data_IF_413653354196
#
_entry.id   IF_413653354196
#
_cell.length_a   1.000
_cell.length_b   1.000
_cell.length_c   1.000
_cell.angle_alpha   90.00
_cell.angle_beta   90.00
_cell.angle_gamma   90.00
#
_symmetry.space_group_name_H-M   'P 1'
#
loop_
_entity.id
_entity.type
_entity.pdbx_description
1 polymer ?
#
# COMPACT_ATOMS: atom_id res chain seq x y z
N UNK A 1 -5.72 -46.41 13.81
CA UNK A 1 -4.64 -46.53 12.09
C UNK A 1 -4.15 -45.20 12.15
N UNK A 2 -4.86 -43.88 11.75
CA UNK A 2 -4.68 -42.37 11.63
C UNK A 2 -3.75 -41.94 12.94
N UNK A 3 -3.69 -42.21 14.03
CA UNK A 3 -3.08 -41.79 14.96
C UNK A 3 -1.35 -42.53 15.13
N UNK A 4 -1.23 -43.56 14.57
CA UNK A 4 -0.27 -44.62 14.68
C UNK A 4 0.23 -44.02 13.15
N UNK A 5 -0.31 -43.83 12.03
CA UNK A 5 0.42 -43.35 11.04
C UNK A 5 0.97 -42.23 10.84
N UNK A 6 0.25 -40.73 11.87
CA UNK A 6 0.26 -39.82 12.16
C UNK A 6 2.23 -39.90 12.76
N UNK A 7 1.88 -40.76 14.09
CA UNK A 7 3.55 -40.86 15.27
C UNK A 7 4.52 -41.42 14.18
N UNK A 8 3.94 -42.36 13.54
CA UNK A 8 5.18 -43.08 12.09
C UNK A 8 5.23 -41.80 11.18
N UNK A 9 4.74 -41.01 10.91
CA UNK A 9 5.19 -39.67 9.88
C UNK A 9 6.33 -39.10 11.08
N UNK A 10 5.83 -38.56 12.01
CA UNK A 10 6.23 -38.02 13.20
C UNK A 10 7.82 -38.63 13.87
N UNK A 11 7.92 -39.82 13.67
CA UNK A 11 9.27 -40.87 14.24
C UNK A 11 10.31 -41.21 12.45
N UNK A 12 9.68 -40.89 11.34
CA UNK A 12 10.29 -40.70 10.43
C UNK A 12 10.97 -39.28 9.72
N UNK A 13 10.22 -38.52 10.24
CA UNK A 13 10.71 -37.14 10.03
C UNK A 13 12.05 -36.47 11.01
N UNK A 14 11.73 -37.44 12.45
CA UNK A 14 13.20 -37.32 13.13
C UNK A 14 14.22 -38.10 12.98
N UNK A 15 14.00 -39.17 12.24
CA UNK A 15 15.14 -39.93 11.76
C UNK A 15 16.19 -39.78 11.09
N UNK A 16 15.65 -38.81 9.91
CA UNK A 16 16.41 -38.03 8.63
C UNK A 16 16.40 -36.91 8.75
N UNK A 17 16.48 -36.04 10.07
CA UNK A 17 16.22 -34.13 10.06
C UNK A 17 16.99 -33.58 8.65
N UNK A 18 17.60 -33.83 8.16
CA UNK A 18 18.31 -33.41 7.21
C UNK A 18 18.33 -33.25 6.01
N UNK A 19 17.72 -34.27 5.68
CA UNK A 19 16.36 -34.92 4.29
C UNK A 19 15.44 -33.57 4.36
N UNK A 20 14.72 -33.98 5.54
CA UNK A 20 13.60 -33.89 5.97
C UNK A 20 13.35 -32.30 6.03
N UNK A 21 14.31 -31.47 6.61
CA UNK A 21 14.51 -30.09 6.56
C UNK A 21 14.58 -29.37 4.91
N UNK A 22 15.63 -30.41 4.12
CA UNK A 22 15.50 -29.94 2.81
C UNK A 22 14.46 -30.07 2.19
N UNK A 23 13.52 -30.77 2.32
CA UNK A 23 12.51 -30.83 1.80
C UNK A 23 11.35 -30.04 1.99
N UNK A 24 11.50 -29.46 3.33
CA UNK A 24 10.44 -28.76 3.73
C UNK A 24 10.90 -26.79 3.11
N UNK A 25 12.27 -27.00 3.26
CA UNK A 25 12.99 -26.08 2.61
C UNK A 25 12.27 -25.32 1.59
N UNK A 26 11.92 -25.88 0.28
CA UNK A 26 10.86 -25.52 -1.14
C UNK A 26 9.80 -25.16 -0.44
N UNK A 27 9.15 -25.85 0.44
CA UNK A 27 7.62 -25.19 0.80
C UNK A 27 7.32 -23.94 1.97
N UNK A 28 8.52 -23.90 2.70
CA UNK A 28 9.11 -23.30 3.52
C UNK A 28 9.21 -21.86 2.98
N UNK A 29 10.30 -21.83 1.70
CA UNK A 29 10.21 -20.77 0.80
C UNK A 29 8.87 -19.96 0.04
N UNK A 30 8.62 -20.85 -0.05
CA UNK A 30 7.30 -20.79 -1.62
C UNK A 30 6.32 -19.66 -0.28
N UNK A 31 6.03 -20.37 0.82
CA UNK A 31 4.77 -20.29 1.69
C UNK A 31 5.03 -18.95 1.98
N UNK A 32 6.25 -18.50 2.34
CA UNK A 32 6.98 -17.50 3.59
C UNK A 32 6.76 -16.36 1.72
N UNK A 33 7.16 -16.55 0.88
CA UNK A 33 7.66 -15.86 -0.02
C UNK A 33 5.92 -14.73 -0.22
N UNK A 34 5.08 -16.29 -0.48
CA UNK A 34 3.42 -15.79 -0.58
C UNK A 34 3.33 -15.04 0.23
N UNK A 35 3.16 -15.39 1.64
CA UNK A 35 2.79 -14.13 3.00
C UNK A 35 3.46 -13.16 2.82
N UNK A 36 4.77 -12.73 2.46
CA UNK A 36 5.80 -11.29 3.19
C UNK A 36 4.96 -10.68 1.66
N UNK A 37 4.81 -11.10 0.30
CA UNK A 37 4.50 -10.51 -0.32
C UNK A 37 3.23 -9.86 -0.46
N UNK A 38 2.70 -10.43 -0.10
CA UNK A 38 0.58 -10.39 -0.77
C UNK A 38 0.58 -9.24 0.83
N UNK A 39 1.20 -9.24 1.90
CA UNK A 39 1.38 -8.53 3.04
C UNK A 39 1.87 -7.28 2.89
N UNK A 40 2.57 -7.06 1.97
CA UNK A 40 3.50 -5.59 1.31
C UNK A 40 2.81 -5.42 0.44
N UNK A 41 1.87 -6.03 -0.23
CA UNK A 41 0.79 -5.34 -1.27
C UNK A 41 -0.04 -5.20 -0.56
N UNK A 42 -1.32 -5.88 0.28
CA UNK A 42 -1.93 -5.21 1.24
C UNK A 42 -1.64 -4.00 2.21
N UNK A 43 -0.86 -4.01 2.38
CA UNK A 43 -0.32 -2.77 3.76
C UNK A 43 0.37 -1.27 2.34
N UNK A 44 0.64 -1.84 1.19
CA UNK A 44 0.65 -0.77 0.43
C UNK A 44 -0.74 -0.15 -0.23
N UNK A 45 -1.67 -1.07 -0.42
CA UNK A 45 -2.75 -0.77 -0.70
C UNK A 45 -3.70 -0.09 0.42
N UNK A 46 -3.35 -0.15 1.99
CA UNK A 46 -3.98 -0.17 2.56
C UNK A 46 -3.53 1.74 2.71
N UNK A 47 -2.11 2.16 2.91
CA UNK A 47 -1.58 3.13 3.26
C UNK A 47 -1.94 4.13 1.61
N UNK A 48 -2.19 3.77 0.60
CA UNK A 48 -2.75 4.08 -0.40
C UNK A 48 -4.74 4.91 -0.41
N UNK A 49 -5.39 3.59 0.22
CA UNK A 49 -6.80 4.07 0.52
C UNK A 49 -6.94 5.08 1.64
N UNK A 50 -5.62 4.91 2.63
CA UNK A 50 -5.53 5.75 4.24
C UNK A 50 -5.96 7.28 3.62
N UNK A 51 -4.64 7.52 2.58
CA UNK A 51 -3.97 8.64 2.61
C UNK A 51 -5.10 9.52 1.72
N UNK A 52 -5.73 8.43 0.29
CA UNK A 52 -7.07 9.13 -0.36
C UNK A 52 -7.73 9.22 1.00
N UNK A 53 -8.74 8.76 1.29
CA UNK A 53 -9.45 8.70 2.57
C UNK A 53 -9.54 9.81 3.28
N UNK A 54 -8.57 10.25 3.28
CA UNK A 54 -7.65 11.56 4.27
C UNK A 54 -8.08 12.88 3.24
N UNK A 55 -8.23 12.60 2.05
CA UNK A 55 -8.24 13.35 1.23
C UNK A 55 -9.74 13.96 1.02
N UNK A 56 -10.55 12.87 0.64
CA UNK A 56 -11.71 12.01 0.37
C UNK A 56 -11.38 12.07 -0.76
N UNK A 57 -12.43 11.17 -1.55
CA UNK A 57 -12.47 9.98 -2.43
C UNK A 57 -13.25 10.87 -3.79
N UNK A 58 -13.60 12.06 -3.62
CA UNK A 58 -14.46 12.93 -4.77
C UNK A 58 -13.29 13.84 -4.96
N UNK A 59 -12.21 14.24 -5.33
CA UNK A 59 -11.20 15.24 -4.88
C UNK A 59 -10.83 15.02 -6.66
N UNK A 60 -10.57 15.89 -7.05
CA UNK A 60 -9.95 16.25 -8.42
C UNK A 60 -8.95 17.43 -7.82
N UNK A 61 -7.64 17.40 -8.60
CA UNK A 61 -6.63 17.96 -8.28
C UNK A 61 -6.08 18.85 -9.34
N UNK A 62 -6.16 20.05 -10.04
CA UNK A 62 -6.46 20.78 -11.13
C UNK A 62 -4.81 21.34 -10.87
N UNK A 63 -3.77 21.12 -11.98
CA UNK A 63 -2.53 21.31 -11.48
C UNK A 63 -2.04 22.40 -13.07
N UNK A 64 -1.21 23.35 -12.93
CA UNK A 64 -0.23 24.12 -14.03
C UNK A 64 -0.03 22.53 -14.87
N UNK A 65 -0.10 22.20 -16.05
CA UNK A 65 0.66 21.45 -16.86
C UNK A 65 1.61 22.14 -18.19
N UNK A 66 2.28 21.82 -18.73
CA UNK A 66 2.96 21.99 -19.86
C UNK A 66 2.58 21.42 -20.91
N UNK A 67 2.52 21.78 -22.14
CA UNK A 67 2.00 21.54 -23.54
C UNK A 67 3.09 20.03 -24.00
N UNK A 68 2.79 19.27 -24.07
CA UNK A 68 3.46 18.04 -24.75
C UNK A 68 4.05 18.24 -25.82
N UNK A 69 5.56 19.17 -25.61
CA UNK A 69 6.44 19.45 -26.81
C UNK A 69 7.27 18.16 -27.06
N UNK A 70 6.84 17.77 -27.97
CA UNK A 70 7.99 16.26 -28.54
C UNK A 70 9.50 16.57 -28.32
N UNK A 71 10.00 16.06 -27.34
CA UNK A 71 11.56 16.19 -27.33
C UNK A 71 11.62 16.95 -25.69
N UNK A 72 11.22 17.77 -25.28
CA UNK A 72 10.94 18.01 -23.92
C UNK A 72 10.07 17.59 -22.76
N UNK A 73 10.52 17.12 -21.34
CA UNK A 73 10.03 16.99 -20.54
C UNK A 73 9.39 18.09 -19.91
N UNK A 74 8.81 18.93 -19.41
CA UNK A 74 8.67 19.96 -18.52
C UNK A 74 8.10 19.02 -17.43
N UNK A 75 8.71 19.83 -16.33
CA UNK A 75 8.13 19.45 -14.82
C UNK A 75 7.10 19.74 -15.03
N UNK A 76 5.86 18.66 -14.19
CA UNK A 76 4.33 19.09 -13.72
C UNK A 76 5.10 20.45 -12.94
N UNK A 77 3.66 21.58 -12.63
CA UNK A 77 3.85 22.46 -11.78
C UNK A 77 4.50 23.87 -12.03
N UNK A 78 5.73 23.46 -13.18
CA UNK A 78 6.37 24.93 -13.49
C UNK A 78 5.69 25.73 -14.10
N UNK A 79 4.33 25.48 -15.05
CA UNK A 79 3.77 26.60 -15.55
C UNK A 79 3.29 27.67 -14.73
N UNK A 80 3.06 28.92 -15.03
CA UNK A 80 2.31 29.59 -14.65
C UNK A 80 0.32 29.90 -15.53
N UNK A 81 0.01 28.90 -15.69
CA UNK A 81 -1.21 28.81 -16.79
C UNK A 81 -2.52 29.36 -15.56
N UNK A 82 -2.61 28.75 -14.46
CA UNK A 82 -3.67 28.65 -13.56
C UNK A 82 -3.77 29.82 -12.68
N UNK A 83 -4.92 30.60 -13.23
CA UNK A 83 -4.80 32.18 -12.56
C UNK A 83 -6.32 32.12 -11.16
N UNK A 84 -6.24 32.72 -10.61
CA UNK A 84 -7.25 32.90 -9.79
C UNK A 84 -8.87 32.90 -10.55
N UNK A 85 -8.87 34.03 -11.37
CA UNK A 85 -9.92 33.40 -12.67
C UNK A 85 -10.44 32.57 -12.76
N UNK A 86 -9.70 31.13 -13.18
CA UNK A 86 -9.97 29.97 -13.71
C UNK A 86 -10.62 29.55 -12.24
N UNK A 87 -10.00 29.05 -11.38
CA UNK A 87 -10.45 29.03 -9.76
C UNK A 87 -11.87 29.81 -9.95
N UNK A 88 -12.56 30.93 -10.02
CA UNK A 88 -13.39 31.02 -9.88
C UNK A 88 -14.40 30.57 -10.68
N UNK A 89 -13.99 30.46 -11.53
CA UNK A 89 -14.85 29.75 -12.69
C UNK A 89 -15.24 28.56 -12.66
N UNK A 90 -14.40 27.76 -12.14
CA UNK A 90 -14.43 26.14 -11.90
C UNK A 90 -15.22 26.22 -10.29
N UNK A 91 -14.92 26.99 -9.36
CA UNK A 91 -15.83 26.67 -8.54
C UNK A 91 -17.32 27.01 -8.60
N UNK A 92 -17.74 28.24 -9.56
CA UNK A 92 -19.31 27.83 -9.96
C UNK A 92 -19.68 26.37 -11.00
N UNK A 93 -18.97 26.00 -11.41
CA UNK A 93 -19.52 24.59 -12.17
C UNK A 93 -20.83 23.79 -11.36
N UNK A 94 -21.42 23.57 -12.27
CA UNK A 94 -22.39 22.51 -11.42
C UNK A 94 -21.66 21.13 -11.06
N UNK A 95 -21.86 20.32 -9.94
CA UNK A 95 -21.38 19.81 -9.35
C UNK A 95 -20.67 19.65 -8.36
N UNK A 96 -19.84 21.11 -8.14
CA UNK A 96 -18.72 21.44 -7.35
C UNK A 96 -19.39 21.42 -5.92
N UNK A 97 -18.95 20.52 -5.11
CA UNK A 97 -19.98 21.12 -3.43
C UNK A 97 -18.64 22.30 -2.74
N UNK A 98 -17.38 21.95 -3.32
CA UNK A 98 -16.43 23.27 -3.00
C UNK A 98 -15.07 22.75 -3.09
N UNK A 99 -14.39 24.02 -3.75
CA UNK A 99 -12.92 24.19 -4.39
C UNK A 99 -12.26 25.35 -3.61
N UNK A 100 -11.06 24.71 -3.35
CA UNK A 100 -9.70 25.61 -2.96
C UNK A 100 -8.59 25.67 -3.96
N UNK A 101 -8.68 27.53 -4.32
CA UNK A 101 -7.28 27.37 -4.84
C UNK A 101 -5.68 27.14 -3.49
N UNK A 102 -4.62 26.75 -4.63
CA UNK A 102 -3.71 26.80 -2.94
C UNK A 102 -2.44 27.52 -3.95
N UNK A 103 -1.98 28.07 -3.10
CA UNK A 103 -0.09 28.54 -3.19
C UNK A 103 0.77 27.86 -2.32
N UNK A 104 1.86 27.16 -2.89
CA UNK A 104 2.85 27.04 -1.75
C UNK A 104 3.96 27.38 -2.02
N UNK A 105 4.78 27.61 -1.11
CA UNK A 105 6.33 27.42 -1.26
C UNK A 105 7.03 27.11 0.34
N UNK A 106 8.20 26.54 0.24
CA UNK A 106 9.42 26.38 1.71
C UNK A 106 9.83 27.71 2.03
N UNK A 107 9.24 28.38 3.15
CA UNK A 107 9.88 29.48 3.80
C UNK A 107 10.35 29.23 4.94
N UNK A 108 11.32 29.80 5.26
CA UNK A 108 11.97 30.13 6.85
C UNK A 108 10.78 31.03 8.09
N UNK A 109 10.09 30.16 8.26
CA UNK A 109 9.10 30.94 9.73
C UNK A 109 10.16 31.10 11.07
N UNK A 110 10.21 32.31 11.51
CA UNK A 110 10.57 32.52 12.55
C UNK A 110 9.68 33.08 14.10
N UNK A 111 9.75 32.52 14.76
CA UNK A 111 9.01 32.71 16.40
C UNK A 111 10.13 32.90 17.45
N UNK A 112 10.37 34.33 17.45
CA UNK A 112 11.34 35.04 18.53
C UNK A 112 12.66 34.54 18.36
N UNK A 113 13.52 33.83 19.08
CA UNK A 113 14.94 33.26 18.35
C UNK A 113 15.16 32.25 18.00
N UNK A 114 14.09 30.94 17.26
CA UNK A 114 13.94 29.87 16.67
C UNK A 114 13.53 29.84 15.77
N UNK A 115 14.07 29.46 14.64
CA UNK A 115 13.40 29.22 13.53
C UNK A 115 13.02 27.97 12.91
N UNK A 116 11.84 27.93 11.91
CA UNK A 116 11.93 25.95 11.32
C UNK A 116 11.72 26.32 9.65
N UNK A 117 11.97 25.57 8.82
CA UNK A 117 11.96 25.80 7.47
C UNK A 117 10.55 25.04 6.80
N UNK A 118 9.81 25.47 6.72
CA UNK A 118 8.20 24.80 6.54
C UNK A 118 8.10 25.25 4.93
N UNK A 119 6.28 24.14 4.80
CA UNK A 119 6.06 24.14 3.94
C UNK A 119 4.66 25.37 4.38
N UNK A 120 4.82 26.62 3.76
CA UNK A 120 4.00 27.45 3.68
C UNK A 120 3.00 27.46 2.00
N UNK A 121 1.33 27.73 2.83
CA UNK A 121 0.78 27.04 1.83
C UNK A 121 -0.75 28.08 1.97
N UNK A 122 -0.56 29.29 1.26
CA UNK A 122 -1.70 29.87 0.71
C UNK A 122 -3.61 29.19 0.08
N UNK A 123 -4.32 29.29 1.11
CA UNK A 123 -5.36 28.29 0.40
C UNK A 123 -6.71 29.17 1.24
N UNK A 124 -7.70 29.03 1.13
CA UNK A 124 -9.38 29.61 1.33
C UNK A 124 -9.91 29.15 2.74
N UNK A 125 -10.68 29.56 2.85
CA UNK A 125 -11.32 29.11 3.88
C UNK A 125 -12.37 27.22 3.49
N UNK A 126 -12.79 26.95 2.55
CA UNK A 126 -13.08 25.32 2.36
C UNK A 126 -12.01 24.79 1.99
N UNK A 127 -10.46 25.13 2.45
CA UNK A 127 -9.67 24.26 2.34
C UNK A 127 -9.65 23.25 3.53
N UNK A 128 -10.32 23.50 4.55
CA UNK A 128 -10.50 22.73 5.89
C UNK A 128 -10.90 21.97 5.57
N UNK A 129 -12.36 21.96 4.09
CA UNK A 129 -13.39 21.41 4.70
C UNK A 129 -12.48 20.08 3.46
N UNK A 130 -12.29 20.60 2.37
CA UNK A 130 -11.55 20.08 0.90
C UNK A 130 -10.30 18.88 1.52
N UNK A 131 -9.78 19.26 2.51
CA UNK A 131 -8.74 18.51 2.83
C UNK A 131 -8.77 17.95 4.53
N UNK A 132 -9.92 18.06 4.84
CA UNK A 132 -10.50 17.02 5.89
C UNK A 132 -9.50 17.34 7.07
N UNK A 133 -9.14 18.65 7.52
CA UNK A 133 -8.25 19.22 8.33
C UNK A 133 -9.51 19.53 9.54
N UNK A 134 -9.11 19.05 10.54
CA UNK A 134 -9.34 19.10 11.67
C UNK A 134 -8.77 20.33 12.68
N UNK A 135 -9.24 21.29 13.67
CA UNK A 135 -8.43 21.89 14.83
C UNK A 135 -8.27 21.15 16.18
N UNK A 136 -6.89 21.32 16.33
CA UNK A 136 -6.97 20.83 17.69
C UNK A 136 -6.84 22.57 18.80
N UNK A 137 -6.80 23.40 18.17
CA UNK A 137 -7.32 24.52 18.90
C UNK A 137 -7.43 25.98 18.43
N UNK A 138 -7.75 26.60 18.90
CA UNK A 138 -8.12 27.95 17.71
C UNK A 138 -9.34 27.97 16.67
N UNK A 139 -8.97 28.39 15.86
CA UNK A 139 -10.33 28.55 14.79
C UNK A 139 -9.30 28.54 13.49
N UNK A 140 -9.79 27.85 12.16
CA UNK A 140 -9.57 28.63 10.96
C UNK A 140 -10.15 29.77 10.83
N UNK A 141 -9.46 30.42 9.37
CA UNK A 141 -9.79 31.41 8.74
C UNK A 141 -11.32 31.96 8.21
N UNK A 142 -11.79 32.70 8.05
CA UNK A 142 -12.74 33.25 7.44
C UNK A 142 -12.44 33.37 5.90
N UNK A 143 -13.71 33.42 4.95
CA UNK A 143 -13.82 34.09 4.24
C UNK A 143 -13.56 35.51 4.27
N UNK A 144 -13.82 36.43 4.97
CA UNK A 144 -13.72 37.58 5.86
C UNK A 144 -12.26 37.54 5.52
N UNK A 145 -11.75 37.07 6.02
CA UNK A 145 -9.82 36.97 6.24
C UNK A 145 -9.27 36.71 5.17
N UNK A 146 -9.70 35.98 4.11
CA UNK A 146 -9.62 35.75 2.82
C UNK A 146 -9.50 37.09 1.84
N UNK A 147 -10.87 37.92 1.70
CA UNK A 147 -10.90 39.04 1.00
C UNK A 147 -10.33 40.33 2.16
N UNK A 148 -10.13 40.38 2.96
CA UNK A 148 -9.45 41.46 3.78
C UNK A 148 -7.87 41.29 3.26
N UNK A 149 -7.33 40.23 2.89
CA UNK A 149 -5.58 40.05 2.79
C UNK A 149 -5.44 39.98 4.23
N UNK A 150 -5.99 39.64 5.15
CA UNK A 150 -5.63 39.14 6.63
C UNK A 150 -4.48 38.38 7.04
N UNK A 151 -2.94 39.41 7.89
CA UNK A 151 -2.16 38.71 8.18
C UNK A 151 -2.14 37.74 9.47
N UNK A 152 -3.17 36.36 8.85
CA UNK A 152 -3.71 35.38 9.99
C UNK A 152 -3.03 34.05 9.72
N UNK A 153 -2.32 33.37 10.50
CA UNK A 153 -1.66 32.00 10.12
C UNK A 153 -2.74 30.65 10.72
N UNK A 154 -2.87 29.82 10.19
CA UNK A 154 -2.94 28.15 10.84
C UNK A 154 -1.58 27.44 10.86
N UNK A 155 -1.30 26.80 11.40
CA UNK A 155 0.29 25.66 12.38
C UNK A 155 -0.12 24.72 12.05
N UNK A 156 0.63 23.30 11.81
CA UNK A 156 0.52 22.19 12.03
C UNK A 156 1.76 22.36 13.77
N UNK A 157 1.23 20.73 13.79
CA UNK A 157 1.66 19.97 15.21
C UNK A 157 2.95 20.25 15.05
N UNK A 158 4.12 19.62 13.95
CA UNK A 158 5.22 20.00 13.54
C UNK A 158 5.79 20.85 13.62
N UNK A 159 5.04 22.19 13.21
CA UNK A 159 5.70 23.27 13.32
C UNK A 159 5.61 24.02 14.74
N UNK A 160 4.45 23.56 15.61
CA UNK A 160 4.17 24.06 17.02
C UNK A 160 5.52 23.04 17.66
N UNK A 161 5.58 21.87 17.69
CA UNK A 161 6.71 21.88 18.55
C UNK A 161 8.17 22.24 18.07
N UNK A 162 8.07 22.40 16.70
CA UNK A 162 9.61 23.35 16.16
C UNK A 162 10.01 24.27 17.16
N UNK A 163 8.73 24.87 17.00
CA UNK A 163 8.70 26.96 17.18
C UNK A 163 8.72 27.28 18.76
N UNK A 164 7.37 26.45 18.80
CA UNK A 164 6.79 26.92 20.07
C UNK A 164 7.09 26.12 21.78
N UNK A 165 7.11 24.31 21.48
CA UNK A 165 7.68 23.69 22.27
C UNK A 165 6.36 23.08 22.95
N UNK A 166 6.27 23.66 24.22
CA UNK A 166 5.12 23.64 24.91
C UNK A 166 4.42 24.31 25.17
N UNK A 167 5.06 25.82 24.77
CA UNK A 167 3.83 26.78 24.57
C UNK A 167 2.64 27.16 23.46
N UNK A 168 1.42 27.63 24.05
CA UNK A 168 0.55 27.63 23.56
C UNK A 168 0.40 29.11 22.27
N UNK A 169 0.81 28.46 20.54
CA UNK A 169 1.09 29.38 19.73
C UNK A 169 -0.10 30.28 18.89
N UNK A 170 -1.50 30.22 19.39
CA UNK A 170 -2.48 30.74 19.33
C UNK A 170 -2.66 32.15 19.87
N UNK A 171 -3.10 33.64 19.01
CA UNK A 171 -2.49 34.60 19.37
C UNK A 171 -1.18 35.26 19.05
N UNK A 172 -0.05 34.17 19.29
CA UNK A 172 1.09 34.73 18.90
C UNK A 172 1.53 35.18 17.47
N UNK A 173 2.65 35.69 17.29
CA UNK A 173 3.14 35.85 16.21
C UNK A 173 4.49 35.49 15.58
N UNK A 174 4.30 35.03 14.49
CA UNK A 174 5.08 34.23 13.73
C UNK A 174 5.57 35.21 12.54
N UNK A 175 7.01 35.20 12.01
CA UNK A 175 7.25 35.60 10.86
C UNK A 175 7.56 34.75 9.57
N UNK A 176 6.72 34.96 8.56
CA UNK A 176 7.06 34.18 7.36
C UNK A 176 7.83 35.48 6.27
N UNK A 177 9.18 35.05 5.88
CA UNK A 177 9.66 36.27 5.10
C UNK A 177 9.48 37.26 5.34
N UNK A 178 9.94 37.52 6.90
CA UNK A 178 9.54 39.02 7.18
C UNK A 178 8.36 39.45 7.64
N UNK A 179 7.26 39.15 7.57
CA UNK A 179 5.93 39.62 7.11
C UNK A 179 5.36 38.59 8.70
N UNK A 180 4.88 39.78 9.25
CA UNK A 180 4.03 39.12 10.49
C UNK A 180 3.01 38.46 10.05
N UNK A 181 2.62 37.41 10.73
CA UNK A 181 1.27 36.73 10.75
C UNK A 181 1.18 36.65 12.17
N UNK A 182 -0.15 36.72 12.55
CA UNK A 182 -1.09 36.35 13.87
C UNK A 182 -1.47 34.65 13.39
N UNK A 183 -0.92 33.80 14.58
CA UNK A 183 -1.44 32.89 14.59
C UNK A 183 -2.93 32.45 15.31
N UNK A 184 -3.68 32.20 14.95
CA UNK A 184 -5.42 31.59 14.67
C UNK A 184 -5.83 30.47 15.40
N UNK A 185 -4.81 29.84 15.14
CA UNK A 185 -5.47 28.05 14.80
C UNK A 185 -4.47 27.35 15.28
N UNK A 186 -4.47 25.83 15.19
CA UNK A 186 -3.37 24.54 15.47
C UNK A 186 -4.21 23.57 14.97
N UNK A 187 -3.63 22.68 13.60
CA UNK A 187 -4.38 22.00 13.06
C UNK A 187 -3.95 20.65 14.04
N UNK A 188 -5.12 19.80 14.19
CA UNK A 188 -5.08 18.65 14.63
C UNK A 188 -4.09 17.68 13.41
N UNK A 189 -3.20 16.61 13.92
CA UNK A 189 -2.02 15.88 13.83
C UNK A 189 -2.81 15.28 12.87
N UNK A 190 -2.26 14.93 11.31
CA UNK A 190 -2.49 13.79 10.39
C UNK A 190 -1.43 12.79 10.58
N UNK A 191 -0.41 13.09 10.77
CA UNK A 191 1.05 12.07 10.99
C UNK A 191 1.64 12.21 9.11
N UNK A 192 2.34 11.28 9.40
CA UNK A 192 2.95 11.13 8.19
C UNK A 192 2.14 10.35 6.91
N UNK A 193 2.35 10.93 5.29
CA UNK A 193 2.07 10.72 4.38
C UNK A 193 2.26 9.66 3.93
N UNK A 194 1.24 9.03 2.61
CA UNK A 194 2.02 7.96 2.01
C UNK A 194 3.60 7.20 1.14
N UNK A 195 4.44 8.69 1.42
CA UNK A 195 5.33 8.80 0.92
C UNK A 195 6.44 9.44 1.86
N UNK A 196 6.06 9.20 2.99
CA UNK A 196 7.16 9.66 4.77
C UNK A 196 7.13 11.16 4.68
N UNK A 197 5.72 11.85 3.89
CA UNK A 197 6.13 13.28 3.89
C UNK A 197 5.13 13.80 5.28
N UNK A 198 5.66 14.58 5.98
CA UNK A 198 5.02 14.62 7.19
C UNK A 198 4.14 16.14 6.90
N UNK A 199 2.74 15.33 6.68
CA UNK A 199 1.62 16.20 6.17
C UNK A 199 1.63 17.88 7.76
N UNK A 200 1.96 17.58 8.76
CA UNK A 200 1.97 18.10 10.01
C UNK A 200 3.03 19.75 9.86
N UNK A 201 3.71 19.19 9.04
CA UNK A 201 5.06 20.34 8.82
C UNK A 201 4.32 21.17 7.90
N UNK A 202 3.43 22.21 8.23
CA UNK A 202 3.02 23.30 7.38
C UNK A 202 1.87 24.18 8.07
N UNK A 203 2.25 25.72 7.88
CA UNK A 203 1.70 26.62 7.76
C UNK A 203 0.82 27.09 6.67
N UNK A 204 -1.09 27.01 6.88
CA UNK A 204 -1.46 27.74 6.03
C UNK A 204 -1.98 29.03 6.57
N UNK A 205 -2.10 30.16 5.32
CA UNK A 205 -2.41 31.20 5.31
C UNK A 205 -3.35 31.88 4.08
N UNK A 206 -4.17 32.70 4.02
CA UNK A 206 -4.89 33.52 2.54
C UNK A 206 -4.52 32.99 1.55
N UNK A 207 -4.89 32.56 0.75
CA UNK A 207 -4.18 33.00 -0.82
C UNK A 207 -3.74 33.86 -1.41
N UNK A 208 -4.93 35.00 -0.88
CA UNK A 208 -4.31 36.50 -1.08
C UNK A 208 -3.61 36.93 -0.64
N UNK A 209 -3.45 36.58 0.39
CA UNK A 209 -2.05 37.62 1.19
C UNK A 209 -0.80 37.11 0.49
N UNK A 210 -0.61 35.22 0.67
CA UNK A 210 0.63 35.02 0.38
C UNK A 210 0.95 35.17 -1.37
N UNK A 211 0.03 35.14 -2.46
CA UNK A 211 0.02 35.93 -3.32
C UNK A 211 0.55 37.47 -3.63
N UNK A 212 -0.15 38.36 -3.07
CA UNK A 212 0.47 39.54 -2.65
C UNK A 212 1.63 39.82 -2.07
N UNK A 213 1.86 39.18 -0.72
CA UNK A 213 2.64 39.45 0.06
C UNK A 213 3.80 38.48 0.53
N UNK A 214 3.73 37.43 -0.07
CA UNK A 214 4.71 36.64 0.55
C UNK A 214 5.58 35.49 -0.50
N UNK A 215 4.42 35.62 -1.97
CA UNK A 215 5.19 35.28 -2.84
C UNK A 215 5.23 36.12 -4.06
N UNK A 216 4.89 36.59 -4.31
CA UNK A 216 4.43 37.86 -5.46
C UNK A 216 4.34 37.32 -6.72
N UNK A 217 3.44 36.40 -6.69
CA UNK A 217 2.49 35.82 -7.92
C UNK A 217 1.18 36.17 -8.39
N UNK A 218 1.04 35.75 -9.70
CA UNK A 218 -0.51 36.16 -10.13
C UNK A 218 -0.97 35.07 -10.66
N UNK A 219 -0.60 34.03 -10.25
CA UNK A 219 -0.98 32.35 -10.93
C UNK A 219 -0.89 31.26 -9.51
N UNK A 220 -2.10 30.37 -9.79
CA UNK A 220 -2.18 29.34 -8.96
C UNK A 220 -1.13 28.22 -9.10
N UNK A 221 -0.29 27.44 -8.07
CA UNK A 221 0.18 25.58 -8.18
C UNK A 221 -0.57 25.05 -7.96
N UNK A 222 -1.91 24.88 -7.41
CA UNK A 222 -2.84 24.21 -8.23
C UNK A 222 -4.63 24.22 -7.56
N UNK A 223 -5.41 23.79 -7.82
CA UNK A 223 -6.90 23.48 -7.41
C UNK A 223 -7.25 22.48 -7.10
N UNK A 224 -7.67 22.72 -5.76
CA UNK A 224 -8.71 21.35 -4.97
C UNK A 224 -10.18 21.58 -5.60
N UNK A 225 -10.85 20.11 -6.23
CA UNK A 225 -12.42 20.66 -6.29
C UNK A 225 -12.65 19.38 -5.64
N UNK A 226 -13.89 18.93 -4.97
CA UNK A 226 -14.14 18.25 -4.43
C UNK A 226 -15.88 18.04 -4.70
N UNK A 227 -16.24 16.95 -5.85
CA UNK A 227 -17.60 16.97 -6.23
C UNK A 227 -18.29 16.47 -5.15
N UNK A 228 -19.90 17.14 -5.63
CA UNK A 228 -20.82 16.62 -4.88
C UNK A 228 -21.38 15.72 -4.75
N UNK A 229 -21.11 14.73 -6.03
CA UNK A 229 -21.06 13.10 -5.99
C UNK A 229 -20.00 12.07 -6.28
N UNK A 230 -19.47 10.83 -6.07
CA UNK A 230 -18.88 10.02 -6.66
C UNK A 230 -18.91 9.47 -7.71
N UNK A 231 -20.48 9.57 -8.15
CA UNK A 231 -20.75 9.19 -9.73
C UNK A 231 -20.43 10.08 -11.05
N UNK A 232 -20.48 11.34 -10.10
CA UNK A 232 -20.30 12.60 -11.02
C UNK A 232 -18.81 13.45 -11.58
N UNK A 233 -17.54 12.64 -10.88
CA UNK A 233 -16.76 13.10 -10.81
C UNK A 233 -16.14 13.20 -12.00
N UNK A 234 -16.11 11.98 -12.78
CA UNK A 234 -15.58 11.94 -14.23
C UNK A 234 -16.06 12.99 -15.17
N UNK A 235 -18.10 13.32 -14.80
CA UNK A 235 -18.17 14.30 -15.82
C UNK A 235 -18.15 15.78 -15.49
N UNK A 236 -17.74 16.24 -14.02
CA UNK A 236 -17.24 17.29 -13.63
C UNK A 236 -15.61 17.17 -14.03
N UNK A 237 -15.00 16.04 -13.94
CA UNK A 237 -13.52 16.59 -14.50
C UNK A 237 -13.72 16.98 -16.20
N UNK A 238 -14.35 16.16 -17.33
CA UNK A 238 -14.23 16.55 -18.56
C UNK A 238 -15.14 18.42 -18.51
N UNK A 239 -16.14 18.61 -17.76
CA UNK A 239 -16.63 19.99 -17.37
C UNK A 239 -15.56 20.92 -17.10
N UNK A 240 -14.49 20.63 -16.64
CA UNK A 240 -13.23 21.53 -15.74
C UNK A 240 -12.36 21.78 -17.27
N UNK A 241 -12.12 20.19 -17.73
CA UNK A 241 -11.33 20.37 -18.99
C UNK A 241 -11.80 21.03 -20.10
N UNK A 242 -12.92 20.98 -20.37
CA UNK A 242 -13.60 21.96 -21.20
C UNK A 242 -13.65 23.36 -21.10
N UNK A 243 -13.80 23.77 -19.24
CA UNK A 243 -13.89 25.12 -19.44
C UNK A 243 -12.48 26.16 -19.38
N UNK A 244 -11.59 25.04 -19.09
CA UNK A 244 -10.05 25.33 -18.84
C UNK A 244 -9.66 25.69 -20.16
N UNK A 245 -10.06 24.74 -21.42
CA UNK A 245 -9.82 24.63 -22.78
C UNK A 245 -10.58 26.10 -23.74
N UNK A 246 -11.39 26.53 -23.06
CA UNK A 246 -12.02 27.53 -23.74
C UNK A 246 -11.63 28.80 -22.87
N UNK A 247 -11.43 28.97 -21.93
CA UNK A 247 -10.94 30.18 -20.87
C UNK A 247 -9.31 30.18 -21.53
N UNK A 248 -8.52 29.41 -22.01
CA UNK A 248 -7.30 29.75 -22.42
C UNK A 248 -6.70 29.53 -24.50
N UNK A 249 -7.83 29.49 -24.25
CA UNK A 249 -8.17 29.19 -26.27
C UNK A 249 -7.16 28.22 -26.93
N UNK A 250 -7.33 27.11 -25.76
CA UNK A 250 -6.62 25.96 -26.33
C UNK A 250 -7.64 24.86 -27.56
N UNK A 251 -6.81 24.83 -28.84
CA UNK A 251 -8.17 24.06 -29.72
C UNK A 251 -7.59 22.80 -29.95
N UNK A 252 -6.29 22.34 -29.45
CA UNK A 252 -6.14 20.93 -29.68
C UNK A 252 -5.63 20.75 -27.87
N UNK A 253 -6.30 19.20 -27.80
CA UNK A 253 -6.08 18.50 -26.89
C UNK A 253 -5.07 18.28 -26.06
N UNK A 254 -3.80 18.19 -27.20
CA UNK A 254 -2.15 17.50 -27.08
C UNK A 254 -1.58 18.67 -26.11
N UNK A 255 -2.49 20.13 -26.48
CA UNK A 255 -1.64 21.18 -26.22
C UNK A 255 -2.25 21.83 -24.65
N UNK A 256 -2.69 20.93 -23.91
CA UNK A 256 -3.27 21.66 -22.95
C UNK A 256 -2.37 22.10 -22.12
N UNK A 257 -2.36 23.21 -21.38
CA UNK A 257 -1.49 23.75 -20.24
C UNK A 257 -1.97 23.73 -18.85
N UNK A 258 -2.86 22.12 -18.66
CA UNK A 258 -3.17 22.26 -17.27
C UNK A 258 -3.01 20.45 -17.25
N UNK A 259 -3.25 19.84 -15.78
CA UNK A 259 -3.64 18.56 -15.94
C UNK A 259 -4.64 18.14 -14.23
N UNK A 260 -5.43 17.33 -14.71
CA UNK A 260 -6.37 17.08 -13.76
C UNK A 260 -6.27 15.76 -13.56
N UNK A 261 -5.50 15.98 -11.88
CA UNK A 261 -5.74 14.32 -11.31
C UNK A 261 -6.95 14.05 -10.61
N UNK A 262 -7.62 12.68 -11.10
CA UNK A 262 -8.83 12.45 -10.77
C UNK A 262 -8.14 11.33 -9.16
N UNK A 263 -8.63 11.57 -8.18
CA UNK A 263 -7.68 10.65 -6.87
C UNK A 263 -8.65 9.45 -7.23
N UNK A 264 -9.75 9.14 -7.24
CA UNK A 264 -10.52 7.70 -7.91
C UNK A 264 -9.48 7.39 -9.11
N UNK A 265 -9.78 7.69 -10.09
CA UNK A 265 -9.04 7.23 -11.49
C UNK A 265 -7.38 6.45 -10.66
N UNK A 266 -6.64 7.21 -9.88
CA UNK A 266 -5.36 6.99 -9.25
C UNK A 266 -5.65 5.82 -8.18
N UNK A 267 -6.86 5.80 -7.38
CA UNK A 267 -7.18 4.59 -6.63
C UNK A 267 -7.19 3.53 -7.21
N UNK A 268 -7.80 3.29 -8.41
CA UNK A 268 -8.68 2.44 -9.34
C UNK A 268 -7.24 2.13 -10.21
N UNK A 269 -6.27 2.64 -10.89
CA UNK A 269 -4.75 2.53 -11.21
C UNK A 269 -4.22 1.46 -10.03
N UNK A 270 -3.83 2.42 -9.30
CA UNK A 270 -3.10 1.38 -8.14
C UNK A 270 -3.75 0.01 -7.54
N UNK A 271 -4.67 -0.25 -7.18
CA UNK A 271 -5.32 -1.48 -6.92
C UNK A 271 -5.30 -2.31 -8.21
N UNK A 272 -4.95 -2.07 -9.75
CA UNK A 272 -4.91 -2.89 -10.40
C UNK A 272 -3.40 -3.11 -10.56
N UNK A 273 -2.81 -2.23 -10.88
CA UNK A 273 -1.32 -2.41 -10.51
C UNK A 273 -0.89 -3.73 -9.21
N UNK A 274 -1.48 -2.86 -8.15
CA UNK A 274 -1.07 -3.89 -7.04
C UNK A 274 -1.62 -5.51 -7.50
N UNK A 275 -2.69 -5.42 -7.94
CA UNK A 275 -3.27 -6.77 -8.26
C UNK A 275 -2.74 -7.81 -9.28
N UNK A 276 -1.92 -6.63 -10.59
CA UNK A 276 -1.22 -7.75 -11.27
C UNK A 276 -0.06 -8.19 -10.73
N UNK A 277 0.81 -7.10 -10.05
CA UNK A 277 1.81 -7.89 -8.86
C UNK A 277 1.72 -8.65 -8.38
N UNK A 278 0.94 -8.55 -7.23
CA UNK A 278 0.11 -10.19 -6.91
C UNK A 278 0.02 -11.18 -7.90
N UNK A 279 -0.74 -11.10 -8.49
CA UNK A 279 -0.47 -12.32 -9.77
C UNK A 279 0.67 -12.66 -10.07
N UNK A 280 1.18 -11.82 -10.54
CA UNK A 280 2.95 -12.33 -11.17
C UNK A 280 3.56 -13.00 -9.92
N UNK A 281 3.95 -12.42 -8.35
CA UNK A 281 4.11 -12.71 -7.35
C UNK A 281 3.54 -14.30 -6.78
N UNK A 282 2.36 -14.66 -7.07
CA UNK A 282 1.80 -15.27 -6.78
C UNK A 282 1.84 -16.36 -7.57
N UNK A 283 2.56 -16.78 -8.62
CA UNK A 283 2.84 -17.53 -10.03
C UNK A 283 4.03 -17.99 -9.21
N UNK A 284 4.85 -16.93 -9.23
CA UNK A 284 6.39 -17.45 -8.80
C UNK A 284 6.38 -18.11 -7.44
N UNK A 285 5.48 -17.90 -6.60
CA UNK A 285 5.37 -18.82 -5.41
C UNK A 285 4.82 -19.74 -5.80
N UNK A 286 3.89 -19.75 -6.79
CA UNK A 286 3.11 -21.25 -7.16
C UNK A 286 4.56 -22.08 -7.99
N UNK A 287 5.19 -21.81 -8.81
CA UNK A 287 6.80 -22.42 -9.27
C UNK A 287 7.51 -22.81 -8.05
N UNK A 288 7.16 -22.32 -6.93
CA UNK A 288 8.58 -22.92 -6.09
C UNK A 288 8.25 -23.40 -4.70
N UNK A 289 6.34 -23.52 -5.21
CA UNK A 289 5.99 -24.75 -4.56
C UNK A 289 5.80 -26.24 -4.93
N UNK A 290 5.82 -25.72 -6.60
CA UNK A 290 5.41 -27.29 -7.25
C UNK A 290 7.26 -27.84 -7.19
N UNK A 291 8.41 -26.90 -7.27
CA UNK A 291 9.82 -27.63 -6.91
C UNK A 291 9.50 -28.27 -5.70
N UNK A 292 9.47 -27.65 -4.37
CA UNK A 292 9.15 -27.94 -2.95
C UNK A 292 8.41 -29.09 -3.03
N UNK A 293 7.06 -29.63 -4.06
CA UNK A 293 6.56 -30.83 -3.74
C UNK A 293 7.46 -32.08 -4.75
N UNK A 294 7.85 -31.31 -5.83
CA UNK A 294 8.94 -32.06 -6.41
C UNK A 294 10.27 -32.86 -5.77
N UNK A 295 10.78 -31.82 -4.70
CA UNK A 295 11.59 -32.52 -3.45
C UNK A 295 10.69 -33.57 -2.73
N UNK A 296 9.24 -33.38 -2.08
CA UNK A 296 8.30 -34.25 -1.30
C UNK A 296 8.29 -35.58 -2.65
N UNK A 297 7.86 -35.68 -3.43
CA UNK A 297 7.87 -36.71 -4.09
C UNK A 297 9.36 -37.80 -3.91
N UNK A 298 10.34 -36.99 -4.36
CA UNK A 298 11.35 -37.74 -4.63
C UNK A 298 12.40 -38.29 -3.16
N UNK A 299 11.29 -37.96 -2.64
CA UNK A 299 12.37 -38.02 -0.70
C UNK A 299 11.07 -39.33 -0.30
N UNK A 300 9.79 -39.32 -1.02
CA UNK A 300 9.03 -40.49 -0.57
C UNK A 300 9.33 -41.49 -1.25
N UNK A 301 9.90 -41.39 -2.56
CA UNK A 301 9.93 -42.57 -3.11
C UNK A 301 11.34 -43.05 -2.83
N UNK A 302 12.38 -42.14 -2.57
CA UNK A 302 13.65 -42.88 -1.87
C UNK A 302 13.46 -43.59 -0.58
N UNK A 303 12.48 -42.95 0.30
CA UNK A 303 11.76 -43.95 1.60
C UNK A 303 10.76 -44.75 1.26
N UNK A 304 9.87 -45.10 0.35
CA UNK A 304 9.66 -46.48 -0.24
C UNK A 304 10.41 -47.29 -0.21
N UNK A 305 11.59 -47.07 -1.44
CA UNK A 305 12.81 -48.46 -1.63
C UNK A 305 13.82 -48.60 -0.10
N UNK A 306 13.80 -47.66 0.61
CA UNK A 306 14.33 -47.73 2.03
C UNK A 306 13.66 -49.08 3.04
N UNK A 307 12.09 -48.89 2.71
CA UNK A 307 10.70 -49.48 3.92
C UNK A 307 10.63 -50.28 2.79
N UNK A 308 11.01 -51.01 1.79
CA UNK A 308 10.39 -51.77 0.68
C UNK A 308 10.11 -53.13 1.27
N UNK A 309 11.07 -53.69 2.20
CA UNK A 309 10.79 -55.17 2.92
C UNK A 309 9.67 -54.89 4.39
N UNK A 310 9.69 -53.42 4.86
CA UNK A 310 8.88 -53.40 5.87
C UNK A 310 7.18 -52.92 5.31
N UNK A 311 6.85 -52.56 4.12
CA UNK A 311 5.81 -52.82 3.08
C UNK A 311 5.94 -54.27 2.74
N UNK A 312 6.06 -54.88 2.28
CA UNK A 312 6.38 -56.24 1.91
C UNK A 312 5.86 -56.91 3.43
N UNK A 313 5.65 -57.04 4.98
CA UNK A 313 5.73 -57.62 5.83
C UNK A 313 4.39 -56.99 6.06
N UNK A 314 4.08 -56.06 5.96
CA UNK A 314 2.50 -55.52 6.44
C UNK A 314 2.00 -56.27 4.94
N UNK A 315 1.97 -55.77 3.89
CA UNK A 315 1.43 -56.59 3.10
C UNK A 315 1.33 -57.91 3.17
N UNK A 316 2.32 -58.67 3.96
CA UNK A 316 2.16 -60.56 3.92
C UNK A 316 1.16 -60.50 5.15
N UNK A 317 0.93 -59.90 6.21
CA UNK A 317 -0.24 -59.96 6.79
C UNK A 317 -1.59 -58.89 6.29
N UNK A 318 -1.87 -58.49 5.74
CA UNK A 318 -2.96 -58.95 4.74
C UNK A 318 -3.53 -57.06 4.60
N UNK A 319 -2.00 -56.46 5.10
CA UNK A 319 -2.16 -54.94 4.39
C UNK A 319 -3.35 -54.62 3.30
N UNK A 320 -4.25 -53.78 2.92
CA UNK A 320 -4.83 -53.86 1.36
C UNK A 320 -3.91 -52.59 1.24
N UNK A 321 -4.23 -52.51 -0.19
CA UNK A 321 -3.67 -51.54 -1.21
C UNK A 321 -4.20 -50.01 -0.57
N UNK A 322 -5.37 -49.53 -0.19
CA UNK A 322 -5.59 -48.36 0.04
C UNK A 322 -4.89 -48.17 1.38
N UNK A 323 -5.07 -48.99 2.43
CA UNK A 323 -3.82 -48.88 4.14
C UNK A 323 -2.69 -48.23 3.56
N UNK A 324 -1.99 -48.95 2.65
CA UNK A 324 -0.43 -48.48 2.25
C UNK A 324 -0.40 -47.00 1.74
N UNK A 325 -1.85 -46.91 0.62
CA UNK A 325 -1.87 -45.38 -0.24
C UNK A 325 -2.06 -44.52 0.87
N UNK A 326 -2.99 -44.93 2.07
CA UNK A 326 -3.00 -43.76 3.22
C UNK A 326 -2.41 -43.37 4.09
N UNK A 327 -1.52 -44.43 4.32
CA UNK A 327 -0.10 -44.48 5.14
C UNK A 327 0.67 -43.57 4.46
N UNK A 328 1.54 -44.13 3.47
CA UNK A 328 2.17 -42.91 2.57
C UNK A 328 1.41 -41.26 2.44
N UNK A 329 0.06 -41.27 2.09
CA UNK A 329 -0.44 -39.89 1.99
C UNK A 329 -0.17 -39.27 2.97
N UNK A 330 -0.41 -39.41 4.19
CA UNK A 330 -0.49 -38.53 5.43
C UNK A 330 0.78 -38.45 5.90
N UNK A 331 1.54 -39.31 5.63
CA UNK A 331 2.85 -39.04 5.57
C UNK A 331 3.85 -37.38 5.17
N UNK A 332 3.25 -37.37 3.40
CA UNK A 332 3.37 -36.49 2.71
C UNK A 332 2.66 -35.13 2.98
N UNK A 333 1.11 -35.59 3.75
CA UNK A 333 0.47 -34.67 3.93
C UNK A 333 1.22 -33.94 5.52
N UNK A 334 1.75 -34.29 6.18
CA UNK A 334 2.20 -33.86 7.50
C UNK A 334 3.47 -33.21 7.33
N UNK A 335 4.35 -33.60 6.64
CA UNK A 335 5.66 -32.84 5.78
C UNK A 335 5.37 -31.69 5.26
N UNK A 336 4.08 -31.83 4.41
CA UNK A 336 3.85 -30.28 3.27
C UNK A 336 3.02 -29.38 4.53
N UNK A 337 2.42 -29.69 5.39
CA UNK A 337 1.73 -29.07 6.43
C UNK A 337 2.97 -28.46 7.38
N UNK A 338 3.64 -29.12 7.86
CA UNK A 338 4.64 -28.57 8.75
C UNK A 338 5.18 -27.37 8.09
N UNK A 339 6.10 -28.14 7.00
CA UNK A 339 6.96 -26.97 5.96
C UNK A 339 5.62 -25.34 6.05
N UNK A 340 4.81 -25.66 5.67
CA UNK A 340 3.67 -24.24 5.53
C UNK A 340 3.45 -24.10 6.94
N UNK A 341 3.39 -24.33 7.60
CA UNK A 341 3.61 -23.68 9.42
C UNK A 341 4.66 -23.00 9.61
N UNK A 342 5.57 -23.74 9.26
CA UNK A 342 7.17 -23.09 9.62
C UNK A 342 7.05 -21.90 8.16
N UNK A 343 7.32 -21.95 6.91
CA UNK A 343 6.72 -21.18 6.33
C UNK A 343 5.85 -19.90 6.81
N UNK A 344 4.61 -20.04 7.42
CA UNK A 344 3.96 -18.88 7.42
C UNK A 344 4.35 -18.31 8.86
N UNK A 345 5.33 -18.93 9.66
CA UNK A 345 6.05 -18.05 11.24
C UNK A 345 7.06 -17.36 10.57
N UNK A 346 7.86 -18.04 9.25
CA UNK A 346 8.61 -17.00 8.55
C UNK A 346 8.40 -15.97 7.76
N UNK A 347 6.90 -16.18 6.78
CA UNK A 347 6.59 -15.26 6.24
C UNK A 347 6.20 -13.84 6.82
N UNK A 348 5.15 -14.14 8.08
CA UNK A 348 5.20 -13.09 8.86
C UNK A 348 6.27 -12.42 9.47
N UNK A 349 7.15 -13.12 10.30
CA UNK A 349 8.30 -12.23 10.56
C UNK A 349 8.71 -11.57 9.60
N UNK A 350 9.09 -12.14 8.09
CA UNK A 350 10.00 -11.59 7.53
C UNK A 350 9.24 -10.30 6.93
N UNK A 351 7.84 -10.36 6.83
CA UNK A 351 6.88 -9.35 6.28
C UNK A 351 7.35 -8.21 7.64
N UNK A 352 7.01 -8.56 9.09
CA UNK A 352 7.28 -7.51 9.54
C UNK A 352 8.76 -6.38 9.96
N UNK A 353 10.13 -7.89 9.25
CA UNK A 353 11.38 -6.85 9.15
C UNK A 353 11.45 -6.21 8.06
N UNK A 354 10.90 -6.64 6.93
CA UNK A 354 10.17 -5.78 5.74
C UNK A 354 10.21 -4.28 6.36
N UNK A 355 8.44 -4.27 6.86
CA UNK A 355 7.88 -3.12 6.99
C UNK A 355 9.18 -1.83 7.83
N UNK A 356 9.55 -2.97 9.06
CA UNK A 356 10.50 -1.70 9.80
C UNK A 356 11.55 -1.17 9.54
N UNK A 357 12.18 -1.95 8.49
CA UNK A 357 13.61 -1.54 7.75
C UNK A 357 12.85 -0.54 6.34
N UNK A 358 12.18 -0.79 6.02
CA UNK A 358 11.29 -0.07 4.99
C UNK A 358 10.70 1.01 5.05
N UNK A 359 10.10 1.14 6.55
CA UNK A 359 8.84 2.25 6.88
C UNK A 359 7.16 1.96 5.87
N UNK A 360 7.54 0.78 5.56
CA UNK A 360 6.21 0.58 4.72
C UNK A 360 5.20 -0.40 5.55
N UNK A 361 3.74 -0.20 5.77
CA UNK A 361 2.92 -0.58 6.38
C UNK A 361 2.82 -2.20 5.30
N UNK A 362 2.82 -3.14 6.75
CA UNK A 362 2.33 -4.70 5.73
C UNK A 362 1.56 -4.94 6.95
N UNK A 363 0.24 -5.92 5.80
CA UNK A 363 -0.75 -6.34 6.75
C UNK A 363 -1.22 -7.57 6.45
N UNK A 364 -0.98 -8.47 7.07
CA UNK A 364 -0.92 -10.13 7.25
C UNK A 364 -2.51 -10.45 7.60
N UNK A 365 -3.24 -11.14 6.19
CA UNK A 365 -4.72 -10.81 6.45
C UNK A 365 -5.37 -12.52 6.32
N UNK A 366 -5.61 -12.73 7.59
CA UNK A 366 -6.42 -14.06 7.50
C UNK A 366 -6.32 -15.08 6.28
N UNK A 367 -7.18 -14.41 5.30
CA UNK A 367 -7.13 -15.62 4.01
C UNK A 367 -6.22 -15.54 3.39
N UNK A 368 -4.95 -14.95 3.75
CA UNK A 368 -3.63 -15.40 2.98
C UNK A 368 -3.15 -16.50 3.53
N UNK A 369 -2.98 -16.52 4.49
CA UNK A 369 -2.99 -17.59 6.05
C UNK A 369 -3.71 -19.18 5.59
N UNK A 370 -5.09 -18.64 5.07
CA UNK A 370 -6.11 -20.08 5.26
C UNK A 370 -5.36 -20.77 4.11
N UNK A 371 -5.06 -19.86 2.44
CA UNK A 371 -5.12 -19.91 1.09
C UNK A 371 -3.31 -20.55 1.44
N UNK A 372 -2.37 -19.90 1.79
CA UNK A 372 -1.30 -20.78 1.90
C UNK A 372 -1.36 -21.94 2.39
N UNK A 373 -2.29 -22.38 3.78
CA UNK A 373 -2.14 -23.24 4.36
C UNK A 373 -2.67 -25.00 3.70
N UNK A 374 -3.85 -24.06 2.62
CA UNK A 374 -4.90 -24.97 1.78
C UNK A 374 -3.35 -25.29 0.30
N UNK A 375 -2.86 -24.40 -0.25
CA UNK A 375 -2.10 -24.78 -1.33
C UNK A 375 -1.11 -25.72 -0.82
N UNK A 376 -0.06 -25.73 0.96
CA UNK A 376 0.41 -26.40 1.72
C UNK A 376 -0.07 -27.62 1.28
N UNK A 377 -1.48 -28.02 1.75
CA UNK A 377 -1.84 -29.23 1.79
C UNK A 377 -2.11 -29.70 0.35
N UNK A 378 -2.86 -28.85 -0.49
CA UNK A 378 -2.74 -29.55 -2.10
C UNK A 378 -1.45 -30.41 -2.56
N UNK A 379 -0.30 -29.13 -2.22
CA UNK A 379 0.85 -29.99 -2.54
C UNK A 379 1.38 -31.17 -1.94
N UNK A 380 1.07 -31.25 -0.54
CA UNK A 380 0.99 -32.84 -0.53
C UNK A 380 0.74 -33.78 -1.08
N UNK A 381 -1.12 -33.57 -0.77
CA UNK A 381 -1.80 -34.52 -1.86
C UNK A 381 -1.12 -34.71 -3.15
N UNK A 382 -1.14 -34.26 -3.99
CA UNK A 382 -0.43 -34.43 -5.47
C UNK A 382 0.70 -35.20 -5.97
N UNK A 383 1.99 -34.52 -4.79
CA UNK A 383 3.21 -34.98 -4.81
C UNK A 383 2.99 -36.11 -4.19
N UNK A 384 2.76 -36.43 -2.93
CA UNK A 384 1.86 -37.51 -2.09
C UNK A 384 1.64 -38.62 -2.74
N UNK A 385 0.67 -38.89 -4.00
CA UNK A 385 0.17 -40.08 -4.66
C UNK A 385 0.78 -40.73 -5.70
N UNK A 386 1.89 -40.32 -6.10
CA UNK A 386 2.50 -41.16 -7.03
C UNK A 386 3.55 -42.04 -6.35
N UNK A 387 4.41 -42.30 -5.15
CA UNK A 387 4.78 -43.07 -4.25
C UNK A 387 4.33 -43.20 -3.19
N UNK A 388 2.86 -42.88 -2.83
CA UNK A 388 1.61 -44.00 -2.23
C UNK A 388 1.53 -44.80 -3.18
N UNK A 389 0.93 -44.45 -4.48
CA UNK A 389 0.89 -45.66 -5.41
C UNK A 389 2.02 -47.05 -5.36
N UNK A 390 3.27 -46.36 -5.62
CA UNK A 390 3.95 -46.89 -6.39
C UNK A 390 4.39 -47.92 -4.77
N UNK A 391 4.37 -47.46 -3.30
CA UNK A 391 4.67 -48.11 -2.22
C UNK A 391 3.70 -49.83 -2.19
N UNK A 392 2.13 -49.19 -2.51
CA UNK A 392 0.84 -50.43 -2.54
C UNK A 392 0.93 -50.80 -3.37
N UNK A 393 1.78 -50.79 -4.90
CA UNK A 393 1.60 -51.72 -6.17
C UNK A 393 3.32 -53.01 -6.06
N UNK A 394 3.82 -53.00 -4.71
CA UNK A 394 4.96 -53.74 -4.37
C UNK A 394 4.26 -54.79 -3.88
N UNK A 395 5.23 -56.29 -4.59
CA UNK A 395 4.98 -57.64 -4.71
C UNK A 395 5.57 -57.83 -3.46
N UNK A 396 4.28 -58.42 -2.49
CA UNK A 396 4.62 -59.06 -1.27
C UNK A 396 5.77 -60.19 -1.03
N UNK A 397 6.30 -60.94 -2.27
CA UNK A 397 7.36 -61.79 -2.38
C UNK A 397 8.89 -61.58 -2.74
N UNK A 398 8.37 -60.16 -3.75
CA UNK A 398 10.06 -59.56 -4.40
C UNK A 398 10.45 -58.44 -3.40
N UNK A 399 9.21 -57.52 -2.23
CA UNK A 399 9.83 -57.12 -1.66
C UNK A 399 10.34 -57.88 -0.02
N UNK A 400 9.95 -59.04 0.12
CA UNK A 400 10.64 -59.80 1.69
C UNK A 400 11.91 -60.05 0.90
N UNK A 401 12.49 -60.36 -0.41
CA UNK A 401 13.81 -60.79 -1.17
C UNK A 401 14.55 -59.43 -1.35
N UNK A 402 13.91 -58.06 -1.36
CA UNK A 402 14.82 -57.11 -1.15
C UNK A 402 16.06 -56.85 -0.08
N UNK A 403 17.44 -56.77 -0.68
CA UNK A 403 18.43 -56.71 0.44
C UNK A 403 18.62 -54.87 0.16
#
# INVERSE_FOLDING_TARGET
>A
MYKESFLMAWASLIANKLRSLLTMLGIIIGVAAVIALVSIGNGVKQDIENSISSLGSNLLVVLPGAPRTPGARPSQGSMKSLKISDYEAIAKLEGVKAASPMTNGSYVVIYQNKNWTTSVAGVNSNFQDVNNWTMTSGRFFSDKNVQNRERVAVVGQTVVKNLFGDEDPVGKEIRVKNIPFRVIGVLKSKGNGTMGNDQDDTVLIPYTTSMERVEGIDYLRRVYVVAKDDGGIDRLQADIENLLRVRHNIKDTNLDDFNIQNMKSIMETVAQTTGTFTLFLGAVAAISLVVGGIGIMNIMLVSVTERTREIGVRKALGATYSVIVTQFLIEAVVISLMGGFIGIAFGIGASKVIGMVSGMSTIVSVPTIIMSFAFSMAIGLIFGIYPARKAAKLNPIDALHYE
#
